data_IF_084965566818
#
_entry.id   IF_084965566818
#
_cell.length_a   1.000
_cell.length_b   1.000
_cell.length_c   1.000
_cell.angle_alpha   90.00
_cell.angle_beta   90.00
_cell.angle_gamma   90.00
#
_symmetry.space_group_name_H-M   'P 1'
#
loop_
_entity.id
_entity.type
_entity.pdbx_description
1 polymer ?
#
# COMPACT_ATOMS: atom_id res chain seq x y z
N UNK A 1 -16.06 -6.68 2.30
CA UNK A 1 -15.15 -6.56 2.98
C UNK A 1 -14.05 -6.69 2.63
N UNK A 2 -13.03 -5.76 2.10
CA UNK A 2 -11.90 -5.01 1.83
C UNK A 2 -10.94 -4.88 2.61
N UNK A 3 -9.81 -5.30 2.86
CA UNK A 3 -8.90 -5.53 4.18
C UNK A 3 -7.70 -4.76 3.49
N UNK A 4 -6.88 -4.08 4.48
CA UNK A 4 -5.91 -3.17 3.97
C UNK A 4 -4.69 -3.96 5.19
N UNK A 5 -3.66 -4.62 3.94
CA UNK A 5 -2.54 -5.08 4.32
C UNK A 5 -1.91 -3.88 4.14
N UNK A 6 -0.59 -3.66 5.03
CA UNK A 6 0.46 -2.77 5.16
C UNK A 6 1.45 -3.59 5.28
N UNK A 7 2.42 -4.30 3.79
CA UNK A 7 4.32 -4.58 4.19
C UNK A 7 4.53 -3.40 4.41
N UNK A 8 5.71 -3.66 5.20
CA UNK A 8 7.05 -2.80 5.22
C UNK A 8 8.14 -3.38 4.28
N UNK A 9 8.40 -2.78 3.44
CA UNK A 9 9.69 -3.93 2.75
C UNK A 9 11.39 -2.96 3.53
N UNK A 10 12.12 -3.93 3.74
CA UNK A 10 13.68 -3.05 4.00
C UNK A 10 14.11 -4.22 2.54
N UNK A 11 14.82 -3.55 2.09
CA UNK A 11 15.70 -3.90 0.55
C UNK A 11 16.68 -4.70 1.16
N UNK A 12 16.48 -5.94 0.72
CA UNK A 12 17.11 -7.27 1.49
C UNK A 12 16.54 -8.44 0.48
N UNK A 13 16.82 -8.72 -0.82
CA UNK A 13 16.44 -10.04 -1.59
C UNK A 13 15.31 -9.87 -2.30
N UNK A 14 16.06 -9.62 -3.95
CA UNK A 14 15.26 -9.37 -4.76
C UNK A 14 14.85 -11.26 -5.09
N UNK A 15 13.47 -11.56 -5.08
CA UNK A 15 12.63 -12.57 -5.86
C UNK A 15 12.86 -12.25 -7.55
N UNK A 16 13.79 -12.32 -7.94
CA UNK A 16 13.51 -12.70 -9.81
C UNK A 16 12.29 -13.55 -9.74
N UNK A 17 11.36 -12.61 -10.26
CA UNK A 17 9.92 -13.93 -10.43
C UNK A 17 10.05 -12.90 -12.15
N UNK A 18 10.50 -13.76 -13.23
CA UNK A 18 10.86 -12.85 -14.60
C UNK A 18 9.21 -13.01 -15.11
N UNK A 19 8.16 -12.28 -14.89
CA UNK A 19 6.81 -12.66 -15.38
C UNK A 19 7.25 -11.19 -15.95
N UNK A 20 6.64 -11.41 -17.35
CA UNK A 20 6.42 -9.79 -17.92
C UNK A 20 5.90 -8.56 -17.26
N UNK A 21 6.59 -8.13 -16.14
CA UNK A 21 6.28 -7.05 -15.39
C UNK A 21 6.16 -5.74 -15.47
N UNK A 22 5.34 -5.03 -16.39
CA UNK A 22 5.42 -3.64 -16.38
C UNK A 22 5.31 -3.11 -15.10
N UNK A 23 6.34 -1.80 -15.03
CA UNK A 23 6.44 -1.33 -13.80
C UNK A 23 5.31 0.01 -13.69
N UNK A 24 5.39 0.43 -12.66
CA UNK A 24 4.51 2.38 -12.52
C UNK A 24 5.61 2.88 -12.00
N UNK A 25 6.35 3.63 -12.41
CA UNK A 25 7.40 4.64 -12.06
C UNK A 25 6.89 5.94 -11.63
N UNK A 26 6.65 6.06 -10.28
CA UNK A 26 6.64 7.59 -9.43
C UNK A 26 6.89 8.74 -10.61
N UNK A 27 5.87 9.81 -11.08
CA UNK A 27 6.41 10.17 -11.78
C UNK A 27 7.30 11.73 -11.58
N UNK A 28 7.42 11.42 -9.80
CA UNK A 28 8.50 12.75 -9.19
C UNK A 28 9.74 11.79 -9.34
N UNK A 29 9.83 10.56 -9.68
CA UNK A 29 11.15 9.95 -10.02
C UNK A 29 11.05 9.04 -8.20
N UNK A 30 10.54 8.78 -7.34
CA UNK A 30 11.03 8.35 -5.82
C UNK A 30 10.84 6.97 -5.58
N UNK A 31 9.88 6.59 -6.42
CA UNK A 31 9.76 4.95 -6.53
C UNK A 31 9.33 4.20 -7.53
N UNK A 32 10.00 3.11 -7.67
CA UNK A 32 9.34 2.58 -9.06
C UNK A 32 8.67 0.61 -8.11
N UNK A 33 7.53 0.38 -8.80
CA UNK A 33 7.10 -0.95 -8.42
C UNK A 33 6.21 -1.59 -9.61
N UNK A 34 6.98 -3.03 -9.84
CA UNK A 34 6.19 -4.22 -10.68
C UNK A 34 4.77 -4.16 -10.51
N UNK A 35 4.34 -4.14 -11.68
CA UNK A 35 3.16 -4.78 -11.63
C UNK A 35 2.65 -5.78 -12.34
N UNK A 36 1.44 -6.90 -10.98
CA UNK A 36 1.55 -7.92 -11.51
C UNK A 36 0.54 -7.84 -13.60
N UNK A 37 0.84 -9.10 -14.08
CA UNK A 37 -0.24 -8.48 -14.92
C UNK A 37 -1.56 -8.93 -14.79
N UNK A 38 -2.41 -8.32 -15.67
CA UNK A 38 -4.13 -8.36 -15.84
C UNK A 38 -4.14 -6.86 -14.57
N UNK A 39 -3.32 -6.68 -13.48
CA UNK A 39 -3.67 -5.52 -12.35
C UNK A 39 -4.03 -3.83 -13.46
N UNK A 40 -5.08 -3.19 -13.21
CA UNK A 40 -4.91 -2.13 -13.63
C UNK A 40 -4.43 -0.60 -12.51
N UNK A 41 -3.59 -0.04 -12.86
CA UNK A 41 -3.55 1.52 -12.65
C UNK A 41 -4.22 2.46 -12.74
N UNK A 42 -5.13 2.83 -11.78
CA UNK A 42 -5.96 4.37 -11.87
C UNK A 42 -5.05 5.24 -11.00
N UNK A 43 -5.43 6.38 -11.79
CA UNK A 43 -4.85 7.49 -11.07
C UNK A 43 -6.11 8.27 -9.91
N UNK A 44 -6.00 8.08 -8.77
CA UNK A 44 -6.82 8.73 -7.46
C UNK A 44 -6.79 9.62 -6.76
N UNK A 45 -7.50 10.48 -6.55
CA UNK A 45 -6.99 11.91 -5.10
C UNK A 45 -5.52 12.29 -5.36
N UNK A 46 -4.39 12.17 -6.42
CA UNK A 46 -3.46 12.67 -6.22
C UNK A 46 -2.35 11.22 -5.94
N UNK A 47 -2.88 10.07 -5.55
CA UNK A 47 -2.30 8.83 -5.88
C UNK A 47 -2.72 7.71 -7.04
N UNK A 48 -1.65 7.12 -7.56
CA UNK A 48 -2.14 6.16 -8.06
C UNK A 48 -2.74 4.57 -6.95
N UNK A 49 -3.77 3.81 -7.52
CA UNK A 49 -4.00 2.83 -7.25
C UNK A 49 -4.02 1.92 -8.30
N UNK A 50 -3.41 0.94 -7.45
CA UNK A 50 -3.46 -0.68 -8.44
C UNK A 50 -4.26 -1.89 -8.26
N UNK A 51 -5.39 -2.30 -8.87
CA UNK A 51 -6.60 -3.23 -8.48
C UNK A 51 -6.16 -4.02 -8.97
N UNK A 52 -6.60 -5.35 -8.35
CA UNK A 52 -7.03 -6.97 -9.18
C UNK A 52 -7.75 -6.75 -9.90
N UNK A 53 -8.07 -7.81 -10.94
CA UNK A 53 -8.95 -8.29 -11.74
C UNK A 53 -10.10 -8.40 -11.51
N UNK A 54 -10.73 -9.15 -10.29
CA UNK A 54 -11.57 -9.33 -9.60
C UNK A 54 -11.70 -7.89 -7.97
N UNK A 55 -10.70 -6.85 -8.38
CA UNK A 55 -11.46 -6.14 -7.67
C UNK A 55 -10.91 -6.49 -6.01
N UNK A 56 -10.55 -7.85 -5.50
CA UNK A 56 -10.46 -8.13 -4.17
C UNK A 56 -9.32 -7.61 -3.46
N UNK A 57 -8.04 -6.94 -4.35
CA UNK A 57 -6.97 -6.69 -3.95
C UNK A 57 -7.23 -5.28 -4.45
N UNK A 58 -6.61 -4.42 -3.46
CA UNK A 58 -6.21 -2.55 -3.95
C UNK A 58 -4.84 -2.36 -3.34
N UNK A 59 -3.56 -1.81 -3.60
CA UNK A 59 -3.06 -1.40 -3.22
C UNK A 59 -2.41 0.37 -3.68
N UNK A 60 -1.80 0.74 -3.17
CA UNK A 60 -1.14 2.31 -3.42
C UNK A 60 0.20 2.48 -2.37
N UNK A 61 1.47 3.16 -2.74
CA UNK A 61 2.62 3.76 -2.36
C UNK A 61 2.48 4.96 -1.85
N UNK A 62 2.47 5.35 -0.36
CA UNK A 62 3.03 6.34 -0.18
C UNK A 62 4.34 6.73 0.23
N UNK A 63 5.04 7.91 -0.02
CA UNK A 63 6.23 8.21 -0.10
C UNK A 63 6.38 9.22 1.02
N UNK A 64 6.91 8.99 2.93
CA UNK A 64 6.57 10.23 3.84
C UNK A 64 8.28 10.56 4.15
N UNK A 65 8.93 11.45 4.25
CA UNK A 65 10.33 11.54 5.31
C UNK A 65 10.32 11.30 6.60
N UNK A 66 10.98 10.70 7.10
CA UNK A 66 10.81 10.36 8.78
C UNK A 66 11.70 11.29 9.04
N UNK A 67 11.34 11.75 10.80
CA UNK A 67 12.24 12.39 11.43
C UNK A 67 13.33 11.69 11.66
N UNK A 68 13.20 10.25 12.30
CA UNK A 68 14.71 9.45 12.49
C UNK A 68 14.64 8.07 12.25
N UNK A 69 15.75 7.11 12.02
CA UNK A 69 15.87 6.34 11.96
C UNK A 69 14.99 5.53 12.55
N UNK A 70 14.26 5.88 13.53
CA UNK A 70 13.62 4.25 14.49
C UNK A 70 12.86 3.65 14.28
N UNK A 71 12.92 2.76 14.77
CA UNK A 71 11.85 0.76 13.75
C UNK A 71 10.77 1.51 13.88
N UNK A 72 9.69 1.32 13.34
CA UNK A 72 8.67 1.70 13.13
C UNK A 72 7.75 0.29 12.78
N UNK A 73 6.87 -0.21 14.76
CA UNK A 73 6.47 -1.55 14.83
C UNK A 73 4.76 -1.18 13.87
N UNK A 74 4.31 -2.65 13.57
CA UNK A 74 3.67 -2.42 12.47
C UNK A 74 2.40 -1.49 13.02
N UNK A 75 1.51 -1.50 14.29
CA UNK A 75 0.69 -1.03 14.33
C UNK A 75 1.33 0.54 14.37
N UNK A 76 2.37 1.10 14.29
CA UNK A 76 2.61 2.80 14.34
C UNK A 76 2.55 3.01 12.69
N UNK A 77 2.76 1.71 11.65
CA UNK A 77 2.82 1.82 10.37
C UNK A 77 1.21 1.99 10.03
N UNK A 78 0.66 1.04 10.32
CA UNK A 78 -0.75 0.56 10.02
C UNK A 78 -1.62 2.40 10.30
N UNK A 79 -0.77 2.84 11.41
CA UNK A 79 -1.21 4.39 12.04
C UNK A 79 -1.00 5.57 10.77
N UNK A 80 0.11 5.15 10.27
CA UNK A 80 0.51 6.25 8.88
C UNK A 80 -0.33 5.92 7.80
N UNK A 81 -0.69 4.39 7.40
CA UNK A 81 -1.20 4.11 6.75
C UNK A 81 -2.72 5.31 6.74
N UNK A 82 -3.67 5.18 7.72
CA UNK A 82 -4.78 5.11 7.83
C UNK A 82 -4.91 7.18 7.72
N UNK A 83 -3.70 7.95 8.27
CA UNK A 83 -3.72 9.08 8.26
C UNK A 83 -3.60 9.33 6.84
N UNK A 84 -2.66 8.37 5.73
CA UNK A 84 -2.57 9.03 4.36
C UNK A 84 -3.89 8.43 3.70
N UNK A 85 -5.18 7.21 4.06
CA UNK A 85 -6.53 7.58 3.55
C UNK A 85 -7.71 7.79 4.02
N UNK A 86 -7.63 8.52 5.46
CA UNK A 86 -8.54 9.20 5.71
C UNK A 86 -8.63 10.63 5.02
N UNK A 87 -7.76 11.05 4.30
CA UNK A 87 -8.07 12.26 3.35
C UNK A 87 -8.78 11.96 2.23
N UNK A 88 -9.22 10.87 1.99
CA UNK A 88 -10.21 10.56 1.15
C UNK A 88 -11.85 10.67 1.29
N UNK A 89 -12.40 10.16 0.15
CA UNK A 89 -13.91 10.69 -0.30
C UNK A 89 -14.97 9.51 1.03
N UNK A 90 -14.55 9.79 2.24
CA UNK A 90 -15.79 9.08 3.02
C UNK A 90 -14.91 7.46 3.43
N UNK A 91 -13.91 7.22 3.90
CA UNK A 91 -13.16 6.47 3.96
C UNK A 91 -13.32 6.69 5.80
N UNK A 92 -13.44 5.42 5.88
CA UNK A 92 -13.94 4.90 7.81
C UNK A 92 -13.34 3.80 8.23
N UNK A 93 -12.55 3.65 8.62
CA UNK A 93 -11.51 2.83 9.71
C UNK A 93 -12.53 2.22 10.45
N UNK A 94 -12.54 0.93 10.64
CA UNK A 94 -12.79 -0.21 11.75
C UNK A 94 -11.61 -0.40 12.66
N UNK A 95 -11.92 -1.56 13.77
CA UNK A 95 -10.65 -1.75 14.55
C UNK A 95 -9.87 -2.26 14.17
N UNK A 96 -8.36 -1.99 14.53
CA UNK A 96 -7.33 -2.28 13.95
C UNK A 96 -6.95 -3.93 14.96
N UNK A 97 -6.92 -4.62 13.71
CA UNK A 97 -6.43 -5.96 14.30
C UNK A 97 -5.03 -6.55 13.52
N UNK A 98 -3.74 -6.93 14.78
CA UNK A 98 -2.79 -7.55 14.46
C UNK A 98 -3.07 -9.10 14.12
N UNK A 99 -2.14 -9.36 13.37
CA UNK A 99 -2.09 -10.61 12.80
C UNK A 99 -0.73 -10.95 12.41
N UNK A 100 -0.51 -12.79 12.61
CA UNK A 100 0.95 -12.97 12.35
C UNK A 100 1.49 -12.46 11.33
N UNK A 101 1.02 -11.56 10.29
CA UNK A 101 1.74 -11.02 9.09
C UNK A 101 1.76 -9.75 8.73
N UNK A 102 0.94 -8.70 9.82
CA UNK A 102 1.19 -7.87 10.36
C UNK A 102 -0.14 -7.30 10.90
N UNK A 103 -0.71 -6.27 10.17
CA UNK A 103 -2.15 -5.89 10.85
C UNK A 103 -2.84 -5.73 9.45
N UNK A 104 -4.21 -5.77 10.04
CA UNK A 104 -5.63 -5.81 9.61
C UNK A 104 -6.41 -4.45 9.62
N UNK A 105 -6.85 -3.95 8.68
CA UNK A 105 -8.05 -3.03 9.11
C UNK A 105 -9.26 -3.34 8.09
N UNK A 106 -10.19 -3.43 8.53
CA UNK A 106 -11.81 -3.25 7.53
C UNK A 106 -12.09 -1.89 7.68
N UNK A 107 -12.62 -1.30 6.85
CA UNK A 107 -12.71 0.23 6.60
C UNK A 107 -14.57 0.22 5.59
N UNK A 108 -14.98 1.05 5.78
CA UNK A 108 -15.92 1.80 4.76
C UNK A 108 -16.07 2.89 3.80
N UNK A 109 -16.61 3.18 2.78
CA UNK A 109 -16.11 3.63 2.36
C UNK A 109 -17.08 3.56 0.66
#
# INVERSE_FOLDING_TARGET
MTALSVMGFSLGTLISVQAQASSYQDPAGRFEVALLPSYKVTPLAGMFVVESPDGAIAYTVSVRPKASDAYLEDVALAQLALETVEKGEGFRAGAVQSTDIGVEVPWQG
#
